data_IF_345902709095
#
_entry.id   IF_345902709095
#
_cell.length_a   1.000
_cell.length_b   1.000
_cell.length_c   1.000
_cell.angle_alpha   90.00
_cell.angle_beta   90.00
_cell.angle_gamma   90.00
#
_symmetry.space_group_name_H-M   'P 1'
#
loop_
_entity.id
_entity.type
_entity.pdbx_description
1 polymer ?
#
# COMPACT_ATOMS: atom_id res chain seq x y z
N UNK A 1 32.23 50.50 -5.34
CA UNK A 1 31.77 49.18 -4.89
C UNK A 1 32.41 48.89 -6.97
N UNK A 2 33.25 48.30 -6.80
CA UNK A 2 33.40 47.50 -8.13
C UNK A 2 32.25 46.87 -8.75
N UNK A 3 31.88 46.78 -9.97
CA UNK A 3 30.68 46.40 -10.56
C UNK A 3 30.62 44.76 -10.73
N UNK A 4 31.87 44.12 -10.30
CA UNK A 4 32.26 42.76 -10.19
C UNK A 4 31.34 41.99 -9.24
N UNK A 5 31.01 42.84 -8.19
CA UNK A 5 30.28 42.27 -6.72
C UNK A 5 29.24 41.83 -7.14
N UNK A 6 27.86 42.81 -8.00
CA UNK A 6 26.87 42.10 -8.21
C UNK A 6 26.50 41.12 -8.90
N UNK A 7 27.40 41.20 -9.77
CA UNK A 7 27.41 39.23 -10.57
C UNK A 7 27.83 38.03 -10.14
N UNK A 8 28.33 38.08 -8.94
CA UNK A 8 28.51 37.39 -7.74
C UNK A 8 27.07 36.90 -6.86
N UNK A 9 26.71 38.23 -6.37
CA UNK A 9 25.34 38.21 -5.76
C UNK A 9 24.34 37.55 -6.60
N UNK A 10 24.38 37.98 -8.00
CA UNK A 10 23.10 37.53 -9.16
C UNK A 10 23.61 35.64 -9.30
N UNK A 11 24.61 35.56 -9.20
CA UNK A 11 25.18 33.85 -9.33
C UNK A 11 24.64 33.37 -7.92
N UNK A 12 24.97 33.07 -7.16
CA UNK A 12 24.70 33.03 -6.04
C UNK A 12 23.17 33.08 -5.44
N UNK A 13 22.37 34.15 -6.08
CA UNK A 13 20.65 33.97 -5.71
C UNK A 13 20.47 33.18 -7.14
N UNK A 14 20.93 33.36 -7.99
CA UNK A 14 20.33 32.01 -9.20
C UNK A 14 20.54 30.47 -8.88
N UNK A 15 21.72 30.30 -7.93
CA UNK A 15 22.18 28.67 -7.35
C UNK A 15 21.55 28.16 -6.29
N UNK A 16 20.85 29.56 -5.22
CA UNK A 16 20.28 28.95 -4.19
C UNK A 16 18.75 29.01 -4.75
N UNK A 17 18.31 29.38 -6.04
CA UNK A 17 16.93 29.98 -6.56
C UNK A 17 16.59 28.65 -7.23
N UNK A 18 17.39 27.87 -7.78
CA UNK A 18 17.32 26.65 -8.58
C UNK A 18 16.37 25.49 -7.67
N UNK A 19 15.23 24.89 -8.40
CA UNK A 19 14.10 24.24 -8.04
C UNK A 19 15.16 22.65 -8.05
N UNK A 20 15.44 22.25 -6.89
CA UNK A 20 15.77 20.77 -6.54
C UNK A 20 14.59 19.94 -7.11
N UNK A 21 14.59 19.29 -8.12
CA UNK A 21 13.74 18.19 -9.07
C UNK A 21 14.07 17.16 -8.06
N UNK A 22 12.96 17.25 -7.01
CA UNK A 22 12.83 15.81 -6.49
C UNK A 22 12.67 14.89 -7.83
N UNK A 23 13.49 14.19 -8.15
CA UNK A 23 13.60 13.10 -8.62
C UNK A 23 11.90 12.19 -8.06
N UNK A 24 11.22 12.23 -9.03
CA UNK A 24 9.98 11.45 -8.79
C UNK A 24 10.19 10.14 -8.82
N UNK A 25 10.55 9.07 -8.11
CA UNK A 25 10.92 7.85 -8.17
C UNK A 25 9.49 7.47 -8.06
N UNK A 26 9.65 7.27 -9.86
CA UNK A 26 8.29 6.74 -10.53
C UNK A 26 7.93 5.07 -9.65
N UNK A 27 6.58 5.64 -8.91
CA UNK A 27 6.56 4.63 -8.16
C UNK A 27 6.17 3.28 -8.80
N UNK A 28 7.10 2.44 -8.76
CA UNK A 28 7.10 1.44 -9.82
C UNK A 28 6.09 0.28 -9.59
N UNK A 29 5.87 -0.46 -10.21
CA UNK A 29 4.86 -1.19 -10.61
C UNK A 29 4.61 -1.96 -9.52
N UNK A 30 3.51 -1.82 -8.16
CA UNK A 30 3.46 -2.71 -7.15
C UNK A 30 3.47 -4.25 -7.64
N UNK A 31 4.24 -5.00 -6.54
CA UNK A 31 4.39 -6.48 -6.58
C UNK A 31 3.23 -6.80 -5.65
N UNK A 32 1.90 -7.25 -6.35
CA UNK A 32 0.63 -7.85 -5.92
C UNK A 32 0.71 -9.32 -5.05
N UNK A 33 0.79 -9.83 -4.11
CA UNK A 33 0.55 -11.06 -3.37
C UNK A 33 -0.74 -11.45 -3.18
N UNK A 34 -1.33 -11.93 -3.59
CA UNK A 34 -3.00 -12.94 -3.20
C UNK A 34 -2.84 -13.80 -2.70
N UNK A 35 -3.06 -13.74 -0.90
CA UNK A 35 -3.59 -14.87 -0.37
C UNK A 35 -4.69 -15.61 -0.32
N UNK A 36 -5.00 -16.85 -0.59
CA UNK A 36 -6.82 -17.74 -0.99
C UNK A 36 -6.39 -18.59 0.14
N UNK A 37 -7.61 -18.79 0.98
CA UNK A 37 -7.35 -20.15 1.78
C UNK A 37 -8.64 -20.23 1.54
N UNK A 38 -8.96 -21.54 0.90
CA UNK A 38 -10.23 -22.51 0.50
C UNK A 38 -10.76 -22.73 2.15
N UNK A 39 -12.21 -22.84 2.18
CA UNK A 39 -13.23 -23.17 3.22
C UNK A 39 -13.28 -22.10 4.29
N UNK A 40 -12.70 -20.79 4.24
CA UNK A 40 -11.99 -19.81 4.88
C UNK A 40 -13.29 -18.73 5.29
N UNK A 41 -14.08 -19.27 6.38
CA UNK A 41 -14.80 -18.41 7.10
C UNK A 41 -14.36 -17.19 8.11
N UNK A 42 -15.08 -16.06 8.39
CA UNK A 42 -14.82 -14.88 8.94
C UNK A 42 -14.37 -15.49 10.65
N UNK A 43 -15.45 -16.38 11.09
CA UNK A 43 -15.26 -16.74 12.32
C UNK A 43 -14.10 -17.49 12.75
N UNK A 44 -13.28 -17.85 11.62
CA UNK A 44 -12.09 -18.54 11.89
C UNK A 44 -10.55 -17.84 11.85
N UNK A 45 -10.48 -16.06 12.40
CA UNK A 45 -9.86 -15.58 12.49
C UNK A 45 -10.26 -14.23 13.45
N UNK A 46 -8.76 -14.59 13.90
CA UNK A 46 -8.94 -13.58 15.54
C UNK A 46 -8.79 -12.60 15.25
N UNK A 47 -8.50 -11.71 13.98
CA UNK A 47 -9.20 -10.14 13.95
C UNK A 47 -10.67 -9.76 13.98
N UNK A 48 -11.13 -11.08 13.30
CA UNK A 48 -12.51 -10.84 13.59
C UNK A 48 -13.15 -10.84 14.95
N UNK A 49 -12.65 -10.96 15.87
CA UNK A 49 -13.25 -11.37 17.45
C UNK A 49 -12.87 -13.01 18.06
N UNK A 50 -12.87 -13.81 17.14
CA UNK A 50 -12.17 -15.44 17.78
C UNK A 50 -11.76 -15.30 18.81
N UNK A 51 -12.22 -15.83 19.76
CA UNK A 51 -11.10 -15.83 21.19
C UNK A 51 -10.23 -17.13 21.31
N UNK A 52 -10.63 -18.08 20.60
CA UNK A 52 -9.70 -19.55 20.91
C UNK A 52 -8.12 -19.40 19.59
N UNK A 53 -9.00 -19.46 18.20
CA UNK A 53 -8.36 -19.38 16.96
C UNK A 53 -7.54 -18.18 17.06
N UNK A 54 -5.71 -18.49 16.77
CA UNK A 54 -4.78 -17.57 17.13
C UNK A 54 -4.03 -17.53 15.68
N UNK A 55 -4.35 -16.37 14.87
CA UNK A 55 -4.28 -15.92 13.03
C UNK A 55 -3.10 -14.67 13.46
N UNK A 56 -1.81 -14.46 14.40
CA UNK A 56 -1.55 -13.23 14.55
C UNK A 56 -0.84 -13.11 13.53
N UNK A 57 -0.53 -13.49 12.07
CA UNK A 57 0.29 -12.92 10.74
C UNK A 57 -0.85 -12.22 10.27
N UNK A 58 -2.31 -13.08 10.03
CA UNK A 58 -3.37 -12.50 9.83
C UNK A 58 -4.09 -11.01 10.21
N UNK A 59 -4.06 -11.04 11.69
CA UNK A 59 -4.42 -9.89 12.48
C UNK A 59 -3.14 -8.84 12.54
N UNK A 60 -1.98 -9.38 12.67
CA UNK A 60 -0.69 -7.79 11.98
C UNK A 60 -0.90 -7.37 10.61
N UNK A 61 -1.89 -8.04 9.89
CA UNK A 61 -1.57 -8.09 8.00
C UNK A 61 -2.93 -6.79 8.34
N UNK A 62 -4.01 -7.17 9.19
CA UNK A 62 -5.56 -6.56 9.21
C UNK A 62 -5.25 -4.83 9.84
N UNK A 63 -4.21 -5.43 10.83
CA UNK A 63 -4.09 -3.81 11.85
C UNK A 63 -3.03 -2.87 10.85
N UNK A 64 -1.92 -3.32 9.75
CA UNK A 64 -1.37 -2.59 9.23
C UNK A 64 -1.69 -2.37 7.78
N UNK A 65 -2.87 -2.39 7.42
CA UNK A 65 -3.67 -2.61 6.57
C UNK A 65 -5.26 -2.32 6.37
N UNK A 66 -5.93 -2.92 5.29
CA UNK A 66 -7.26 -3.02 5.57
C UNK A 66 -8.14 -3.88 6.11
N UNK A 67 -8.81 -3.84 6.74
CA UNK A 67 -9.96 -4.87 7.19
C UNK A 67 -11.75 -4.98 6.48
N UNK A 68 -12.14 -6.02 5.53
CA UNK A 68 -13.37 -5.70 5.45
C UNK A 68 -13.78 -6.22 6.60
N UNK A 69 -15.14 -5.79 6.69
CA UNK A 69 -16.60 -6.85 8.05
C UNK A 69 -17.21 -7.13 7.36
N UNK A 70 -17.43 -6.98 5.88
CA UNK A 70 -18.72 -7.35 5.26
C UNK A 70 -18.25 -7.66 3.85
N UNK A 71 -17.93 -8.74 3.24
CA UNK A 71 -17.24 -9.38 2.38
C UNK A 71 -17.94 -10.15 1.88
N UNK A 72 -18.79 -10.72 0.90
CA UNK A 72 -19.16 -12.20 0.61
C UNK A 72 -18.77 -12.95 -0.29
N UNK A 73 -18.53 -14.15 -0.48
CA UNK A 73 -18.04 -14.84 -1.67
C UNK A 73 -19.43 -15.00 -2.73
N UNK A 74 -18.66 -14.46 -4.46
CA UNK A 74 -19.89 -14.43 -5.39
C UNK A 74 -20.15 -15.84 -5.37
N UNK A 75 -20.33 -16.88 -4.91
CA UNK A 75 -20.63 -18.71 -4.41
C UNK A 75 -20.35 -19.28 -3.31
N UNK A 76 -21.52 -19.59 -2.32
CA UNK A 76 -20.64 -20.83 -1.40
C UNK A 76 -20.03 -21.70 -1.91
N UNK A 77 -19.58 -22.34 -2.76
CA UNK A 77 -18.89 -23.40 -3.74
C UNK A 77 -17.79 -22.73 -4.41
N UNK A 78 -16.70 -23.49 -4.13
CA UNK A 78 -15.46 -23.61 -4.26
C UNK A 78 -15.09 -23.21 -5.94
N UNK A 79 -15.52 -23.97 -7.24
CA UNK A 79 -15.02 -23.81 -8.10
C UNK A 79 -15.60 -22.36 -8.74
N UNK A 80 -16.78 -22.26 -8.75
CA UNK A 80 -17.84 -20.91 -9.30
C UNK A 80 -17.09 -19.54 -8.15
N UNK A 81 -16.59 -19.60 -6.82
CA UNK A 81 -16.30 -18.35 -6.49
C UNK A 81 -14.72 -17.84 -6.48
N UNK A 82 -14.48 -19.04 -7.24
CA UNK A 82 -12.63 -18.52 -7.43
C UNK A 82 -12.83 -18.36 -9.39
N UNK A 83 -13.85 -19.02 -9.96
CA UNK A 83 -13.87 -18.33 -11.26
C UNK A 83 -14.12 -16.82 -10.99
N UNK A 84 -14.98 -16.54 -10.38
CA UNK A 84 -15.92 -15.06 -10.43
C UNK A 84 -14.17 -14.20 -9.73
N UNK A 85 -13.33 -14.36 -9.32
CA UNK A 85 -11.97 -14.12 -8.67
C UNK A 85 -10.92 -13.84 -9.92
N UNK A 86 -10.69 -14.65 -10.64
CA UNK A 86 -10.29 -15.15 -12.16
C UNK A 86 -10.49 -14.28 -13.52
N UNK A 87 -11.81 -14.56 -13.74
CA UNK A 87 -12.38 -13.49 -14.81
C UNK A 87 -13.69 -12.16 -14.29
#
# INVERSE_FOLDING_TARGET
MSPSHWIYIALALLLIGAPISAEEQAAGQPHIVLFLSDDHGQDFVGCYGNPVIRTPHIDALAREGMRFTHVFAASPTCSPSRAALYT
#
